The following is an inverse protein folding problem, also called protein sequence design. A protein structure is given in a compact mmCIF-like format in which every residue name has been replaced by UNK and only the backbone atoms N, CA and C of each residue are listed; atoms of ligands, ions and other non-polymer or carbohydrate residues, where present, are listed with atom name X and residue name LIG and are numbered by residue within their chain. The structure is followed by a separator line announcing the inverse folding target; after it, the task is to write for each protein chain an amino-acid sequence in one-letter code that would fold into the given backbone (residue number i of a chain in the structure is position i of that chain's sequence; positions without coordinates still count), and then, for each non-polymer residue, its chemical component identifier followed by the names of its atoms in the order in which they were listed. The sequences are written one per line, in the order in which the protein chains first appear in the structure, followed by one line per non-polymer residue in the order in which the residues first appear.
data_IF_283848678832
#
_entry.id   IF_283848678832
#
_cell.length_a   1.000
_cell.length_b   1.000
_cell.length_c   1.000
_cell.angle_alpha   90.00
_cell.angle_beta   90.00
_cell.angle_gamma   90.00
#
_symmetry.space_group_name_H-M   'P 1'
#
loop_
_entity.id
_entity.type
_entity.pdbx_description
1 polymer ?
#
# COMPACT_ATOMS: atom_id res chain seq x y z
N UNK A 1 -5.31 0.56 25.57
CA UNK A 1 -5.46 0.68 24.08
C UNK A 1 -4.06 0.48 23.30
N UNK A 2 -3.43 -0.66 23.28
CA UNK A 2 -4.34 -1.37 22.11
C UNK A 2 -4.19 -0.70 20.77
N UNK A 3 -3.00 -1.04 19.79
CA UNK A 3 -2.74 -1.36 18.56
C UNK A 3 -1.49 -1.37 18.40
N UNK A 4 -0.62 -2.23 18.71
CA UNK A 4 0.49 -2.63 17.64
C UNK A 4 -0.09 -3.14 16.45
N UNK A 5 0.22 -2.25 15.28
CA UNK A 5 -0.03 -2.56 13.84
C UNK A 5 1.55 -2.59 13.32
N UNK A 6 2.27 -2.89 13.44
CA UNK A 6 3.70 -3.24 12.96
C UNK A 6 3.76 -2.96 11.49
N UNK A 7 4.11 -1.89 11.35
CA UNK A 7 4.24 -1.59 9.41
C UNK A 7 4.98 -2.51 8.52
N UNK A 8 4.36 -3.44 7.86
CA UNK A 8 4.85 -4.14 6.67
C UNK A 8 5.14 -3.24 5.56
N UNK A 9 6.06 -2.89 5.81
CA UNK A 9 7.14 -2.35 4.45
C UNK A 9 6.80 -0.59 4.28
N UNK A 10 6.95 -0.02 4.96
CA UNK A 10 6.99 1.51 4.65
C UNK A 10 8.43 2.03 3.97
N UNK A 11 8.61 2.13 3.04
CA UNK A 11 10.21 2.72 2.92
C UNK A 11 10.54 4.56 3.66
N UNK A 12 11.62 4.69 4.43
CA UNK A 12 11.26 5.99 4.85
C UNK A 12 11.09 7.16 4.05
N UNK A 13 9.48 7.59 4.52
CA UNK A 13 9.00 9.06 3.90
C UNK A 13 7.60 7.96 2.80
N UNK A 14 7.30 6.91 2.61
CA UNK A 14 6.86 6.36 1.95
C UNK A 14 5.36 5.66 3.15
N UNK A 15 4.21 5.56 3.25
CA UNK A 15 3.30 4.33 3.86
C UNK A 15 3.19 3.34 3.73
N UNK A 16 3.47 2.23 4.54
CA UNK A 16 3.14 1.02 4.14
C UNK A 16 1.64 0.65 3.55
N UNK A 17 1.38 -1.06 3.02
CA UNK A 17 0.73 -1.04 2.01
C UNK A 17 -0.85 -0.80 2.79
N UNK A 18 -0.91 -1.26 4.36
CA UNK A 18 -2.18 -1.25 5.17
C UNK A 18 -2.25 0.25 5.53
N UNK A 19 -1.52 1.53 5.48
CA UNK A 19 -1.69 2.65 6.20
C UNK A 19 -2.16 3.61 4.49
N UNK A 20 -1.49 2.73 3.11
CA UNK A 20 -1.95 3.73 2.20
C UNK A 20 -3.38 3.32 1.83
N UNK A 21 -3.76 2.08 2.15
CA UNK A 21 -4.92 1.97 1.74
C UNK A 21 -6.14 2.47 3.11
N UNK A 22 -5.54 2.63 4.34
CA UNK A 22 -6.33 3.44 5.18
C UNK A 22 -6.83 4.81 4.42
N UNK A 23 -5.83 5.48 3.99
CA UNK A 23 -5.35 6.48 3.44
C UNK A 23 -6.74 6.57 1.64
N UNK A 24 -6.20 5.94 1.46
CA UNK A 24 -7.79 5.65 -0.29
C UNK A 24 -8.61 5.54 0.14
N UNK A 25 -9.05 5.07 1.22
CA UNK A 25 -10.65 4.83 1.83
C UNK A 25 -11.26 6.34 2.11
N UNK A 26 -10.39 7.06 2.92
CA UNK A 26 -10.37 8.25 3.06
C UNK A 26 -10.69 9.34 1.75
N UNK A 27 -10.19 9.16 0.87
CA UNK A 27 -10.16 9.91 -0.38
C UNK A 27 -11.59 9.48 -0.83
N UNK A 28 -11.53 7.97 -0.88
CA UNK A 28 -12.98 8.09 -1.87
C UNK A 28 -13.83 8.54 -0.71
N UNK A 29 -14.23 8.69 0.56
CA UNK A 29 -14.99 9.16 1.05
C UNK A 29 -15.53 10.37 0.76
N UNK A 30 -14.08 10.94 0.83
CA UNK A 30 -14.01 12.39 1.15
C UNK A 30 -14.67 13.03 -0.56
N UNK A 31 -14.22 11.81 -1.79
CA UNK A 31 -15.14 12.43 -2.51
C UNK A 31 -16.05 12.02 -3.33
N UNK A 32 -17.02 11.30 -2.20
CA UNK A 32 -18.19 10.97 -2.45
C UNK A 32 -19.22 11.92 -1.95
N UNK A 33 -18.69 13.17 -1.26
CA UNK A 33 -19.58 14.56 -0.39
C UNK A 33 -20.26 14.75 -1.45
N UNK A 34 -21.00 15.54 -0.86
CA UNK A 34 -22.55 16.26 -1.64
C UNK A 34 -22.12 17.50 -2.49
N UNK A 35 -20.70 18.53 -1.68
CA UNK A 35 -20.25 19.77 -2.92
C UNK A 35 -18.46 19.38 -2.64
N UNK A 36 -18.01 18.59 -3.01
CA UNK A 36 -16.30 19.04 -3.35
C UNK A 36 -15.77 19.78 -4.58
N UNK A 37 -15.22 20.84 -4.10
CA UNK A 37 -14.24 21.88 -5.08
C UNK A 37 -13.64 21.52 -6.17
N UNK A 38 -13.67 21.36 -7.17
CA UNK A 38 -13.06 20.37 -8.41
C UNK A 38 -11.38 20.55 -7.82
N UNK A 39 -11.33 21.58 -7.80
CA UNK A 39 -9.47 21.70 -7.19
C UNK A 39 -8.77 20.66 -6.36
N UNK A 40 -10.02 20.81 -4.83
CA UNK A 40 -9.54 19.80 -4.35
C UNK A 40 -9.88 18.23 -4.47
N UNK A 41 -10.97 17.96 -6.03
CA UNK A 41 -10.51 16.47 -6.26
C UNK A 41 -9.56 16.35 -6.68
N UNK A 42 -9.23 16.93 -7.83
CA UNK A 42 -7.56 16.98 -8.43
C UNK A 42 -6.77 16.82 -7.85
N UNK A 43 -6.40 17.40 -6.59
CA UNK A 43 -5.28 16.92 -5.98
C UNK A 43 -5.41 15.48 -5.28
N UNK A 44 -6.70 15.16 -4.21
CA UNK A 44 -7.16 13.78 -3.87
C UNK A 44 -7.05 12.85 -4.69
N UNK A 45 -7.57 13.00 -6.12
CA UNK A 45 -6.84 11.85 -6.85
C UNK A 45 -5.56 11.83 -7.66
N UNK A 46 -4.60 12.74 -7.62
CA UNK A 46 -3.36 12.96 -8.05
C UNK A 46 -2.90 12.14 -6.53
N UNK A 47 -3.39 12.52 -5.48
CA UNK A 47 -3.01 11.81 -3.81
C UNK A 47 -3.11 10.26 -4.18
N UNK A 48 -4.41 9.79 -4.30
CA UNK A 48 -4.52 8.83 -4.61
C UNK A 48 -3.57 7.75 -5.35
N UNK A 49 -3.63 8.12 -6.44
CA UNK A 49 -2.68 7.83 -7.82
C UNK A 49 -0.89 7.80 -7.08
N UNK A 50 -0.80 8.11 -6.42
CA UNK A 50 0.08 7.96 -5.74
C UNK A 50 0.47 6.59 -4.91
N UNK A 51 -0.57 6.67 -3.84
CA UNK A 51 -1.35 5.77 -3.15
C UNK A 51 -1.17 3.76 -4.53
N UNK A 52 -1.61 4.02 -4.82
CA UNK A 52 -2.02 2.95 -5.81
C UNK A 52 -0.40 2.57 -6.13
N UNK A 53 0.88 3.48 -6.24
CA UNK A 53 1.83 3.08 -6.84
C UNK A 53 2.54 2.38 -6.09
N UNK A 54 2.66 3.29 -4.46
CA UNK A 54 3.11 2.31 -3.23
C UNK A 54 2.12 0.92 -3.16
N UNK A 55 0.90 0.55 -3.13
CA UNK A 55 0.00 -0.30 -2.98
C UNK A 55 1.00 -1.36 -3.77
N UNK A 56 1.03 -1.02 -5.34
CA UNK A 56 1.84 -2.03 -6.64
C UNK A 56 3.07 -2.53 -6.17
N UNK A 57 3.80 -1.74 -5.84
CA UNK A 57 5.30 -1.83 -5.16
C UNK A 57 5.40 -2.64 -3.68
N UNK A 58 4.51 -2.33 -3.24
CA UNK A 58 4.52 -3.40 -1.62
C UNK A 58 4.18 -4.95 -2.00
N UNK A 59 3.31 -5.12 -2.98
CA UNK A 59 2.47 -6.44 -3.57
C UNK A 59 3.57 -6.83 -4.36
N UNK A 60 4.46 -6.49 -5.40
CA UNK A 60 5.78 -6.64 -6.08
C UNK A 60 6.96 -7.31 -5.50
N UNK A 61 6.86 -6.25 -4.35
CA UNK A 61 8.12 -6.83 -3.39
C UNK A 61 7.75 -8.32 -2.91
N UNK A 62 6.75 -8.21 -1.58
CA UNK A 62 6.20 -9.65 -1.27
C UNK A 62 5.91 -10.64 -2.49
N UNK A 63 5.87 -10.46 -3.40
CA UNK A 63 5.38 -11.55 -4.47
C UNK A 63 7.11 -11.89 -4.49
N UNK A 64 7.89 -11.24 -4.63
CA UNK A 64 9.38 -11.16 -4.62
C UNK A 64 10.32 -12.40 -3.47
N UNK A 65 9.46 -11.74 -2.46
CA UNK A 65 10.07 -11.96 -1.09
C UNK A 65 9.63 -13.67 -1.09
N UNK A 66 8.18 -13.83 -1.49
CA UNK A 66 7.77 -15.15 -1.73
C UNK A 66 8.37 -15.84 -2.64
N UNK A 67 8.99 -15.62 -3.71
CA UNK A 67 8.91 -16.36 -4.69
C UNK A 67 11.12 -17.18 -4.30
N UNK A 68 11.60 -16.14 -3.29
CA UNK A 68 13.06 -16.60 -3.15
C UNK A 68 12.51 -17.60 -1.65
N UNK A 69 11.83 -17.25 -0.94
CA UNK A 69 11.48 -18.73 -0.16
C UNK A 69 10.91 -20.02 -0.56
N UNK A 70 10.46 -19.81 -1.48
CA UNK A 70 10.46 -21.22 -2.49
C UNK A 70 11.14 -21.67 -3.16
N UNK A 71 12.21 -20.74 -3.72
CA UNK A 71 13.28 -21.24 -4.21
C UNK A 71 13.82 -21.88 -3.22
N UNK A 72 14.26 -21.38 -2.01
CA UNK A 72 14.90 -21.88 -0.96
C UNK A 72 14.62 -22.99 -0.54
N UNK A 73 13.14 -23.22 -0.44
CA UNK A 73 12.67 -24.70 -0.18
C UNK A 73 13.30 -25.81 -0.79
N UNK A 74 13.12 -25.66 -2.60
CA UNK A 74 13.16 -26.31 -3.01
C UNK A 74 14.83 -26.43 -3.46
N UNK A 75 15.58 -25.90 -2.91
CA UNK A 75 17.12 -26.27 -3.02
C UNK A 75 17.49 -27.09 -1.80
N UNK A 76 16.79 -26.91 -0.71
CA UNK A 76 16.99 -27.30 0.54
C UNK A 76 16.62 -29.06 0.17
N UNK A 77 15.75 -29.52 -0.08
CA UNK A 77 14.89 -30.49 -0.47
C UNK A 77 15.60 -31.97 -1.74
N UNK A 78 16.83 -30.84 -2.57
CA UNK A 78 17.59 -31.36 -3.50
C UNK A 78 18.22 -31.77 -3.27
N UNK A 79 18.88 -31.61 -1.60
CA UNK A 79 20.72 -32.06 -0.95
C UNK A 79 19.81 -33.17 0.22
#
# INVERSE_FOLDING_TARGET
MSSEASAAGGTEGEPGYAAAMAELEQILQELEGEDPDVDVLANRVERAATLIDVCRRCIANASVQVERVVAALESDEST
#
